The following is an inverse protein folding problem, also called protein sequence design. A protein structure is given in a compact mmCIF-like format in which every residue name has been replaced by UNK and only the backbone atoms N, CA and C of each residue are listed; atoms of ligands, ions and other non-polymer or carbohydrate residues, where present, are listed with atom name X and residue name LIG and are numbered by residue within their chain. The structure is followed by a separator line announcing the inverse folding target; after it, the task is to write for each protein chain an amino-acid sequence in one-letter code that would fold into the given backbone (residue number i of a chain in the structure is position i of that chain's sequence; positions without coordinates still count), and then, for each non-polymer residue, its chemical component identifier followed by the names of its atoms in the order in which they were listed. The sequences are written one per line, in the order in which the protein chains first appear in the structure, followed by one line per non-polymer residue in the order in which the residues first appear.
data_IF_623464302441
#
_entry.id   IF_623464302441
#
_cell.length_a   1.000
_cell.length_b   1.000
_cell.length_c   1.000
_cell.angle_alpha   90.00
_cell.angle_beta   90.00
_cell.angle_gamma   90.00
#
_symmetry.space_group_name_H-M   'P 1'
#
loop_
_entity.id
_entity.type
_entity.pdbx_description
1 polymer ?
#
# COMPACT_ATOMS: atom_id res chain seq x y z
N UNK A 1 18.55 -19.23 -9.52
CA UNK A 1 17.48 -19.48 -9.00
C UNK A 1 16.17 -19.46 -9.22
N UNK A 2 15.22 -20.64 -9.16
CA UNK A 2 14.47 -20.57 -10.03
C UNK A 2 12.65 -19.85 -9.11
N UNK A 3 12.40 -19.10 -9.54
CA UNK A 3 11.56 -18.35 -8.90
C UNK A 3 9.79 -19.12 -9.44
N UNK A 4 9.62 -20.63 -9.39
CA UNK A 4 7.68 -20.89 -9.33
C UNK A 4 7.88 -20.81 -8.16
N UNK A 5 6.68 -19.93 -7.77
CA UNK A 5 5.58 -20.34 -6.55
C UNK A 5 4.28 -19.88 -7.51
N UNK A 6 3.31 -20.92 -7.60
CA UNK A 6 2.67 -21.52 -7.61
C UNK A 6 1.23 -20.24 -7.57
N UNK A 7 -0.07 -20.17 -8.86
CA UNK A 7 -0.74 -19.28 -7.77
C UNK A 7 -1.91 -19.90 -6.30
N UNK A 8 -1.42 -20.85 -6.11
CA UNK A 8 -2.04 -21.87 -5.00
C UNK A 8 -1.38 -20.57 -3.40
N UNK A 9 -0.64 -20.56 -3.57
CA UNK A 9 0.18 -19.94 -2.32
C UNK A 9 -0.59 -18.69 -1.44
N UNK A 10 -1.26 -18.06 -2.71
CA UNK A 10 -2.01 -16.62 -2.67
C UNK A 10 -2.96 -16.65 -1.53
N UNK A 11 -3.32 -17.42 -1.20
CA UNK A 11 -4.63 -17.46 -0.44
C UNK A 11 -5.11 -16.61 1.22
N UNK A 12 -3.61 -15.89 1.38
CA UNK A 12 -3.65 -15.46 2.78
C UNK A 12 -3.51 -14.30 2.88
N UNK A 13 -3.27 -14.05 1.58
CA UNK A 13 -2.01 -12.67 0.93
C UNK A 13 -3.06 -11.64 0.99
N UNK A 14 -4.51 -11.57 0.67
CA UNK A 14 -5.60 -10.14 0.34
C UNK A 14 -5.74 -10.08 1.90
N UNK A 15 -6.20 -11.13 2.50
CA UNK A 15 -6.57 -11.09 4.17
C UNK A 15 -5.77 -10.19 5.02
N UNK A 16 -4.29 -10.59 5.15
CA UNK A 16 -3.62 -9.60 5.68
C UNK A 16 -3.44 -8.25 4.85
N UNK A 17 -3.35 -8.18 3.54
CA UNK A 17 -3.29 -6.76 3.55
C UNK A 17 -4.76 -6.15 3.44
N UNK A 18 -5.58 -6.75 3.25
CA UNK A 18 -6.97 -6.09 4.09
C UNK A 18 -6.69 -5.61 5.85
N UNK A 19 -6.09 -6.35 6.65
CA UNK A 19 -6.22 -6.35 8.35
C UNK A 19 -5.31 -5.09 8.20
N UNK A 20 -4.15 -5.00 7.72
CA UNK A 20 -3.38 -3.81 7.31
C UNK A 20 -3.46 -2.53 7.04
N UNK A 21 -4.90 -2.65 6.18
CA UNK A 21 -5.29 -1.49 5.64
C UNK A 21 -6.68 -1.23 6.48
N UNK A 22 -6.67 -1.76 7.11
CA UNK A 22 -7.89 -1.70 8.23
C UNK A 22 -7.16 -0.54 9.28
N UNK A 23 -6.25 -1.78 9.85
CA UNK A 23 -4.89 -0.40 11.02
C UNK A 23 -4.49 0.39 10.32
N UNK A 24 -4.48 0.60 9.02
CA UNK A 24 -4.16 2.19 8.90
C UNK A 24 -5.35 3.48 8.51
N UNK A 25 -6.68 2.60 8.18
CA UNK A 25 -7.53 3.38 8.56
C UNK A 25 -7.81 4.16 10.01
N UNK A 26 -7.43 3.20 10.85
CA UNK A 26 -7.54 3.07 12.37
C UNK A 26 -6.60 4.32 12.62
N UNK A 27 -5.54 4.76 12.38
CA UNK A 27 -4.18 5.27 12.15
C UNK A 27 -4.85 6.85 11.61
N UNK A 28 -5.26 6.70 10.34
CA UNK A 28 -5.90 8.08 9.70
C UNK A 28 -7.14 8.79 10.91
N UNK A 29 -7.88 7.57 10.44
CA UNK A 29 -9.18 8.47 11.83
C UNK A 29 -9.22 9.18 13.16
N UNK A 30 -7.88 8.63 13.88
CA UNK A 30 -7.67 9.37 14.99
C UNK A 30 -6.43 10.34 14.75
N UNK A 31 -5.85 10.72 13.49
CA UNK A 31 -4.54 11.45 13.57
C UNK A 31 -5.02 12.76 12.12
N UNK A 32 -5.42 13.44 12.40
CA UNK A 32 -6.03 14.12 11.07
C UNK A 32 -4.80 14.85 10.58
N UNK A 33 -3.48 15.08 11.27
CA UNK A 33 -1.94 16.11 10.26
C UNK A 33 -1.47 14.76 9.81
N UNK A 34 -1.68 13.64 10.29
CA UNK A 34 -1.35 11.93 9.43
C UNK A 34 -1.96 11.97 8.26
N UNK A 35 -3.35 12.25 8.71
CA UNK A 35 -4.87 12.26 7.26
C UNK A 35 -3.83 13.23 6.11
N UNK A 36 -3.65 14.32 6.19
CA UNK A 36 -3.84 15.59 5.72
C UNK A 36 -2.33 15.23 4.90
N UNK A 37 -1.02 14.54 5.57
CA UNK A 37 -0.22 14.43 4.70
C UNK A 37 -0.48 12.77 3.83
N UNK A 38 -0.91 11.98 4.52
CA UNK A 38 -1.47 11.06 3.62
C UNK A 38 -1.86 11.01 2.26
N UNK A 39 -2.83 11.73 1.94
CA UNK A 39 -3.84 12.30 0.99
C UNK A 39 -2.81 13.22 -0.04
N UNK A 40 -2.52 13.69 0.34
CA UNK A 40 -1.03 15.05 -0.20
C UNK A 40 -0.17 13.71 -0.95
N UNK A 41 0.45 12.98 0.06
CA UNK A 41 1.08 11.96 -0.65
C UNK A 41 0.49 11.41 -1.93
N UNK A 42 -0.73 10.90 -1.87
CA UNK A 42 -1.33 10.02 -2.57
C UNK A 42 -1.70 10.58 -4.00
N UNK A 43 -2.47 11.85 -3.88
CA UNK A 43 -2.18 13.05 -4.67
C UNK A 43 -1.09 13.03 -5.35
N UNK A 44 -0.11 12.79 -5.02
CA UNK A 44 0.97 13.52 -5.43
C UNK A 44 1.35 12.01 -6.37
N UNK A 45 1.32 10.97 -6.09
CA UNK A 45 1.57 9.88 -6.46
C UNK A 45 0.37 9.75 -7.49
N UNK A 46 -0.61 9.55 -7.41
CA UNK A 46 -1.16 9.47 -9.03
C UNK A 46 -1.33 10.77 -9.85
N UNK A 47 -1.21 11.90 -9.41
CA UNK A 47 -0.63 12.80 -10.45
C UNK A 47 0.56 12.39 -11.16
N UNK A 48 1.70 11.68 -10.52
CA UNK A 48 3.30 11.35 -11.12
C UNK A 48 2.63 10.21 -11.60
N UNK A 49 1.35 9.40 -12.07
CA UNK A 49 1.61 8.43 -13.24
C UNK A 49 1.63 7.02 -11.99
N UNK A 50 2.29 7.00 -10.74
CA UNK A 50 2.55 6.36 -9.95
C UNK A 50 0.95 5.00 -9.43
N UNK A 51 0.04 5.66 -9.51
CA UNK A 51 -1.27 4.69 -9.38
C UNK A 51 -2.43 5.58 -9.77
N UNK A 52 -3.29 4.56 -10.10
CA UNK A 52 -4.75 4.73 -10.81
C UNK A 52 -5.91 4.33 -9.93
N UNK A 53 -7.09 4.81 -9.38
CA UNK A 53 -8.00 4.64 -8.67
C UNK A 53 -8.88 3.21 -9.82
N UNK A 54 -8.84 2.34 -8.86
CA UNK A 54 -9.16 0.95 -9.86
C UNK A 54 -10.81 0.66 -9.36
N UNK A 55 -11.45 1.23 -10.76
CA UNK A 55 -13.32 1.45 -10.42
C UNK A 55 -14.18 0.42 -11.10
N UNK A 56 -13.72 -0.51 -11.53
CA UNK A 56 -14.05 -1.77 -12.58
C UNK A 56 -13.28 -2.97 -13.07
N UNK A 57 -12.60 -3.81 -12.27
CA UNK A 57 -12.02 -4.60 -12.61
C UNK A 57 -12.19 -6.08 -11.98
N UNK A 58 -12.89 -7.16 -12.67
CA UNK A 58 -12.95 -8.30 -12.05
C UNK A 58 -11.50 -8.86 -11.88
N UNK A 59 -11.41 -8.86 -10.60
CA UNK A 59 -9.90 -9.41 -10.31
C UNK A 59 -9.46 -10.29 -11.08
N UNK A 60 -8.30 -9.88 -11.76
CA UNK A 60 -7.77 -10.87 -12.72
C UNK A 60 -6.86 -11.83 -12.37
N UNK A 61 -6.77 -13.24 -13.02
CA UNK A 61 -7.27 -14.27 -12.25
C UNK A 61 -5.27 -14.23 -11.51
N UNK A 62 -4.60 -13.09 -11.80
CA UNK A 62 -3.46 -13.28 -11.13
C UNK A 62 -3.56 -11.67 -10.52
N UNK A 63 -3.68 -11.52 -9.18
CA UNK A 63 -3.82 -10.38 -8.45
C UNK A 63 -2.63 -9.87 -7.33
N UNK A 64 -2.20 -8.81 -7.23
CA UNK A 64 -1.02 -8.88 -6.50
C UNK A 64 -1.67 -7.50 -5.53
N UNK A 65 -1.41 -7.77 -4.10
CA UNK A 65 -2.00 -6.70 -2.89
C UNK A 65 -1.00 -6.25 -2.39
N UNK A 66 -0.56 -5.14 -2.52
CA UNK A 66 0.82 -3.99 -1.94
C UNK A 66 0.04 -3.23 -0.80
N UNK A 67 0.61 -3.35 0.59
CA UNK A 67 0.19 -2.93 1.48
C UNK A 67 1.17 -1.58 1.61
N UNK A 68 1.26 -0.56 1.93
CA UNK A 68 1.35 0.78 2.08
C UNK A 68 1.29 1.16 3.29
N UNK A 69 2.75 1.62 4.30
CA UNK A 69 2.82 2.31 5.34
C UNK A 69 3.53 3.31 5.57
N UNK A 70 2.86 4.53 6.22
CA UNK A 70 3.32 5.88 5.69
C UNK A 70 4.17 5.89 7.52
N UNK A 71 5.57 6.63 7.60
CA UNK A 71 6.42 6.56 8.62
C UNK A 71 6.71 8.45 8.44
N UNK A 72 6.23 8.44 9.77
CA UNK A 72 6.00 10.03 9.71
C UNK A 72 6.80 10.39 11.70
N UNK A 73 7.79 11.55 11.46
CA UNK A 73 8.42 11.81 12.45
C UNK A 73 8.81 12.91 12.68
N UNK A 74 7.35 13.19 13.53
CA UNK A 74 7.15 15.04 13.82
C UNK A 74 8.48 15.45 14.55
N UNK A 75 8.82 14.94 15.48
CA UNK A 75 10.55 15.42 16.47
C UNK A 75 11.73 15.88 15.19
N UNK A 76 11.09 15.60 13.70
CA UNK A 76 12.82 15.81 12.88
C UNK A 76 11.63 16.96 12.05
N UNK A 77 12.35 18.08 12.26
CA UNK A 77 11.92 19.03 12.19
C UNK A 77 11.63 19.54 10.37
N UNK A 78 12.10 18.35 9.54
CA UNK A 78 12.14 18.41 8.20
C UNK A 78 11.89 17.01 7.29
N UNK A 79 11.18 16.36 8.06
CA UNK A 79 10.76 14.54 7.55
C UNK A 79 9.61 15.13 6.70
N UNK A 80 9.10 14.98 5.58
CA UNK A 80 8.06 14.67 4.93
C UNK A 80 7.60 13.43 5.18
N UNK A 81 5.79 12.87 5.19
CA UNK A 81 5.79 11.79 5.49
C UNK A 81 6.09 10.99 3.54
N UNK A 82 6.54 9.72 4.42
CA UNK A 82 7.58 8.44 3.58
C UNK A 82 6.33 7.70 3.56
N UNK A 83 6.06 6.86 2.60
CA UNK A 83 5.33 5.89 2.60
C UNK A 83 6.45 4.98 2.18
N UNK A 84 5.82 3.78 2.56
CA UNK A 84 6.94 2.46 2.23
C UNK A 84 5.54 1.79 1.74
N UNK A 85 6.08 0.69 0.26
CA UNK A 85 5.19 0.13 -0.11
C UNK A 85 5.73 -1.61 0.10
N UNK A 86 4.96 -2.74 0.63
CA UNK A 86 5.86 -4.33 1.05
C UNK A 86 4.29 -4.52 0.50
N UNK A 87 4.94 -5.34 -0.76
CA UNK A 87 4.53 -6.54 -1.30
C UNK A 87 3.94 -8.01 -0.23
N UNK A 88 3.64 -8.55 -0.66
CA UNK A 88 2.81 -9.61 -0.11
C UNK A 88 3.03 -10.48 -1.14
N UNK A 89 4.02 -11.40 -1.24
CA UNK A 89 4.35 -12.01 -2.55
C UNK A 89 5.94 -12.25 -2.80
N UNK A 90 6.64 -13.36 -2.78
CA UNK A 90 7.92 -13.10 -2.97
C UNK A 90 8.29 -13.48 -4.74
N UNK A 91 7.28 -12.57 -5.15
CA UNK A 91 7.39 -12.43 -7.29
C UNK A 91 8.12 -11.18 -7.50
N UNK A 92 8.26 -10.89 -8.82
CA UNK A 92 9.06 -9.84 -9.23
C UNK A 92 7.64 -8.82 -9.91
N UNK A 93 8.39 -7.06 -9.25
CA UNK A 93 7.16 -6.32 -9.30
C UNK A 93 7.20 -6.05 -10.79
N UNK A 94 6.32 -5.50 -11.31
CA UNK A 94 5.79 -4.17 -12.74
C UNK A 94 5.31 -2.82 -11.65
#
# INVERSE_FOLDING_TARGET
MSLKKEPSCLGNSKDIALKRLGSLWNRLARDENYLNLYREFLRDYERLGHMKEVTNETEREITYYATHHGIYRPEKSTTKLRVVFKVMGGGPLV
#
